data_IF_348277616196
#
_entry.id   IF_348277616196
#
_cell.length_a   1.000
_cell.length_b   1.000
_cell.length_c   1.000
_cell.angle_alpha   90.00
_cell.angle_beta   90.00
_cell.angle_gamma   90.00
#
_symmetry.space_group_name_H-M   'P 1'
#
loop_
_entity.id
_entity.type
_entity.pdbx_description
1 polymer ?
#
# COMPACT_ATOMS: atom_id res chain seq x y z
N UNK A 1 26.66 -40.58 -7.98
CA UNK A 1 27.30 -39.59 -8.37
C UNK A 1 26.78 -38.41 -7.88
N UNK A 2 27.59 -37.22 -7.52
CA UNK A 2 27.06 -36.03 -7.61
C UNK A 2 26.87 -35.22 -8.45
N UNK A 3 25.93 -34.69 -9.15
CA UNK A 3 26.36 -33.54 -9.90
C UNK A 3 26.04 -32.04 -9.64
N UNK A 4 27.48 -31.49 -9.10
CA UNK A 4 27.91 -30.54 -8.83
C UNK A 4 27.42 -29.24 -9.99
N UNK A 5 26.30 -28.34 -9.60
CA UNK A 5 26.06 -27.29 -10.20
C UNK A 5 27.29 -26.12 -10.06
N UNK A 6 27.96 -25.47 -11.17
CA UNK A 6 28.66 -24.21 -10.68
C UNK A 6 28.03 -22.75 -9.97
N UNK A 7 28.96 -22.40 -9.12
CA UNK A 7 28.69 -20.91 -8.72
C UNK A 7 29.16 -19.30 -10.25
N UNK A 8 27.38 -19.22 -10.62
CA UNK A 8 27.71 -18.54 -11.52
C UNK A 8 27.97 -17.03 -10.58
N UNK A 9 29.53 -16.32 -10.44
CA UNK A 9 30.37 -15.42 -9.90
C UNK A 9 29.67 -14.17 -10.18
N UNK A 10 29.33 -13.20 -9.62
CA UNK A 10 29.37 -11.92 -10.62
C UNK A 10 30.31 -11.27 -11.17
N UNK A 11 30.42 -11.14 -12.47
CA UNK A 11 30.70 -10.15 -13.50
C UNK A 11 30.37 -8.90 -13.88
N UNK A 12 30.36 -7.92 -12.69
CA UNK A 12 30.41 -6.49 -13.26
C UNK A 12 31.05 -6.02 -14.82
N UNK A 13 30.67 -5.95 -15.79
CA UNK A 13 30.90 -5.16 -16.86
C UNK A 13 30.73 -3.84 -16.82
N UNK A 14 31.92 -2.89 -17.25
CA UNK A 14 31.57 -1.57 -17.16
C UNK A 14 30.78 -1.57 -18.57
N UNK A 15 29.86 -0.63 -19.29
CA UNK A 15 29.12 -0.36 -20.15
C UNK A 15 29.42 1.20 -20.62
N UNK A 16 30.05 1.55 -21.80
CA UNK A 16 30.73 3.08 -21.91
C UNK A 16 29.67 3.76 -22.19
N UNK A 17 29.49 4.65 -22.54
CA UNK A 17 28.22 6.21 -23.13
C UNK A 17 28.02 5.91 -24.15
N UNK A 18 26.90 5.94 -24.40
CA UNK A 18 26.33 6.62 -25.85
C UNK A 18 25.25 7.01 -25.49
N UNK A 19 24.58 8.31 -26.13
CA UNK A 19 23.61 9.25 -25.84
C UNK A 19 22.64 8.62 -26.82
N UNK A 20 21.85 8.51 -26.94
CA UNK A 20 20.11 8.66 -27.43
C UNK A 20 18.89 8.33 -26.37
N UNK A 21 18.11 9.42 -27.26
CA UNK A 21 16.70 9.84 -26.24
C UNK A 21 16.19 8.75 -25.27
N UNK A 22 15.99 9.24 -24.16
CA UNK A 22 15.76 8.56 -23.15
C UNK A 22 13.84 8.55 -23.01
N UNK A 23 13.14 7.55 -24.05
CA UNK A 23 12.41 7.05 -23.35
C UNK A 23 11.84 6.08 -22.40
N UNK A 24 11.11 6.04 -21.48
CA UNK A 24 11.24 5.01 -20.65
C UNK A 24 11.06 3.25 -20.56
N UNK A 25 11.72 3.29 -20.85
CA UNK A 25 11.91 1.77 -20.88
C UNK A 25 11.54 0.95 -19.20
N UNK A 26 10.42 0.39 -19.08
CA UNK A 26 10.15 -0.44 -17.94
C UNK A 26 9.87 -1.83 -18.74
N UNK A 27 10.72 -2.63 -17.62
CA UNK A 27 11.30 -4.51 -18.29
C UNK A 27 11.40 -4.76 -19.45
N UNK A 28 12.71 -3.77 -20.15
CA UNK A 28 13.40 -4.15 -20.92
C UNK A 28 14.40 -5.37 -20.54
N UNK A 29 14.52 -6.58 -20.25
CA UNK A 29 15.36 -7.38 -20.51
C UNK A 29 16.53 -7.45 -21.70
N UNK A 30 17.89 -8.12 -21.19
CA UNK A 30 18.58 -7.93 -22.20
C UNK A 30 18.59 -8.93 -22.90
N UNK A 31 18.71 -9.03 -24.48
CA UNK A 31 18.36 -9.92 -25.48
C UNK A 31 19.07 -10.90 -25.04
N UNK A 32 20.35 -11.36 -24.64
CA UNK A 32 21.08 -12.75 -24.64
C UNK A 32 20.48 -13.09 -23.39
N UNK A 33 19.88 -13.05 -22.81
CA UNK A 33 19.25 -13.37 -21.26
C UNK A 33 17.85 -13.89 -21.52
N UNK A 34 17.31 -12.85 -22.69
CA UNK A 34 15.99 -13.32 -23.42
C UNK A 34 16.29 -14.82 -23.95
N UNK A 35 16.71 -14.65 -24.77
CA UNK A 35 17.59 -15.96 -25.75
C UNK A 35 17.88 -16.91 -24.82
N UNK A 36 18.47 -16.88 -23.95
CA UNK A 36 18.92 -18.20 -22.60
C UNK A 36 17.65 -18.70 -21.60
N UNK A 37 16.77 -17.80 -21.51
CA UNK A 37 15.74 -18.05 -20.67
C UNK A 37 14.73 -18.44 -21.60
N UNK A 38 14.83 -18.71 -23.18
CA UNK A 38 14.09 -19.02 -24.09
C UNK A 38 14.07 -20.26 -24.20
N UNK A 39 15.68 -20.68 -24.68
CA UNK A 39 16.82 -21.84 -24.54
C UNK A 39 16.42 -22.83 -23.48
N UNK A 40 16.14 -22.39 -22.21
CA UNK A 40 16.20 -23.00 -21.20
C UNK A 40 15.28 -23.74 -20.76
N UNK A 41 13.78 -23.27 -21.43
CA UNK A 41 12.80 -23.55 -21.06
C UNK A 41 11.33 -23.86 -22.40
N UNK A 42 11.96 -24.19 -23.30
CA UNK A 42 10.81 -24.24 -24.75
C UNK A 42 8.93 -23.91 -24.37
N UNK A 43 8.70 -24.25 -23.91
CA UNK A 43 6.99 -24.36 -22.92
C UNK A 43 6.91 -23.23 -22.24
N UNK A 44 8.19 -22.02 -22.02
CA UNK A 44 7.90 -20.78 -21.43
C UNK A 44 7.01 -19.64 -22.21
N UNK A 45 5.50 -19.77 -22.09
CA UNK A 45 5.29 -18.02 -22.68
C UNK A 45 6.10 -16.88 -22.74
N UNK A 46 6.19 -16.23 -23.99
CA UNK A 46 7.10 -15.04 -23.66
C UNK A 46 6.03 -14.12 -24.59
N UNK A 47 6.03 -13.15 -23.89
CA UNK A 47 4.76 -12.36 -24.54
C UNK A 47 5.46 -10.34 -24.66
N UNK A 48 6.28 -10.41 -25.14
CA UNK A 48 7.17 -9.78 -25.03
C UNK A 48 6.90 -8.36 -24.44
N UNK A 49 7.57 -7.12 -24.46
CA UNK A 49 7.55 -5.99 -23.69
C UNK A 49 6.17 -5.76 -23.85
N UNK A 50 5.64 -4.72 -22.99
CA UNK A 50 4.18 -4.14 -22.54
C UNK A 50 4.26 -2.67 -23.32
N UNK A 51 4.37 -3.07 -24.94
CA UNK A 51 4.43 -1.93 -25.81
C UNK A 51 2.76 -1.75 -26.50
N UNK A 52 1.59 -2.18 -26.24
CA UNK A 52 0.34 -1.69 -26.69
C UNK A 52 0.24 -0.60 -25.59
N UNK A 53 -0.69 0.34 -26.24
CA UNK A 53 -1.42 1.28 -24.82
C UNK A 53 -2.83 1.16 -25.34
N UNK A 54 -3.63 1.43 -23.79
CA UNK A 54 -4.91 1.68 -23.70
C UNK A 54 -5.45 3.09 -24.34
N UNK A 55 -6.29 3.18 -25.80
CA UNK A 55 -6.61 4.24 -26.07
C UNK A 55 -7.44 5.36 -24.94
N UNK A 56 -7.64 4.85 -23.98
CA UNK A 56 -8.12 5.69 -23.24
C UNK A 56 -7.16 6.41 -21.87
N UNK A 57 -6.02 5.67 -21.56
CA UNK A 57 -5.73 5.47 -20.33
C UNK A 57 -3.71 5.79 -20.69
N UNK A 58 -3.56 5.68 -21.70
CA UNK A 58 -2.37 5.42 -22.47
C UNK A 58 -1.44 4.17 -21.63
N UNK A 59 -1.72 3.90 -20.60
CA UNK A 59 -1.14 2.70 -19.35
C UNK A 59 -0.70 1.77 -20.84
N UNK A 60 0.35 1.29 -20.47
CA UNK A 60 1.24 0.01 -21.21
C UNK A 60 0.68 -1.42 -21.16
N UNK A 61 -0.09 -1.93 -21.86
CA UNK A 61 -0.19 -4.06 -21.99
C UNK A 61 0.95 -4.49 -22.82
N UNK A 62 0.38 -5.86 -22.15
CA UNK A 62 0.80 -6.41 -23.26
C UNK A 62 -0.32 -7.42 -24.38
N UNK A 63 0.50 -7.53 -25.49
CA UNK A 63 -0.59 -7.86 -27.01
C UNK A 63 -1.83 -8.81 -26.13
N UNK A 64 -1.71 -9.56 -25.26
CA UNK A 64 -3.04 -11.03 -24.79
C UNK A 64 -3.62 -10.17 -23.63
N UNK A 65 -3.75 -9.12 -23.27
CA UNK A 65 -4.59 -8.67 -22.06
C UNK A 65 -5.51 -7.65 -22.79
N UNK A 66 -5.82 -7.83 -24.29
CA UNK A 66 -6.55 -7.15 -24.85
C UNK A 66 -8.03 -8.13 -24.65
N UNK A 67 -9.52 -8.06 -24.46
CA UNK A 67 -10.47 -7.77 -24.11
C UNK A 67 -11.16 -8.98 -25.15
N UNK A 68 -10.72 -9.10 -25.99
CA UNK A 68 -11.51 -9.67 -27.44
C UNK A 68 -11.52 -8.66 -28.39
N UNK A 69 -10.92 -9.43 -30.09
CA UNK A 69 -11.57 -8.29 -30.98
C UNK A 69 -13.27 -8.55 -31.25
N UNK A 70 -13.46 -7.14 -31.03
CA UNK A 70 -15.00 -6.74 -31.09
C UNK A 70 -15.55 -7.11 -32.67
N UNK A 71 -16.26 -7.93 -33.19
CA UNK A 71 -16.67 -8.64 -34.48
C UNK A 71 -17.03 -7.47 -35.39
N UNK A 72 -16.13 -7.08 -36.40
CA UNK A 72 -16.48 -6.16 -37.28
C UNK A 72 -15.56 -5.38 -37.33
N UNK A 73 -14.66 -5.06 -36.16
CA UNK A 73 -13.71 -3.73 -35.77
C UNK A 73 -12.57 -4.15 -35.51
N UNK A 74 -10.99 -4.02 -36.49
CA UNK A 74 -10.00 -4.32 -35.86
C UNK A 74 -9.09 -3.59 -35.02
N UNK A 75 -9.61 -2.15 -34.23
CA UNK A 75 -9.03 -2.18 -32.95
C UNK A 75 -9.02 -2.78 -32.18
N UNK A 76 -7.64 -2.59 -30.93
CA UNK A 76 -7.33 -3.47 -30.15
C UNK A 76 -7.87 -2.57 -29.01
N UNK A 77 -8.43 -3.59 -28.05
CA UNK A 77 -9.06 -2.62 -26.82
C UNK A 77 -8.91 -3.26 -25.29
N UNK A 78 -8.22 -2.50 -24.77
CA UNK A 78 -7.61 -2.56 -23.56
C UNK A 78 -8.43 -1.97 -22.07
N UNK A 79 -9.16 -2.31 -21.20
CA UNK A 79 -9.98 -2.35 -20.41
C UNK A 79 -9.71 -2.62 -19.02
N UNK A 80 -8.23 -3.06 -18.64
CA UNK A 80 -8.19 -3.35 -17.28
C UNK A 80 -7.39 -1.85 -16.48
N UNK A 81 -6.40 -1.20 -17.33
CA UNK A 81 -6.34 0.07 -16.01
C UNK A 81 -7.32 1.12 -16.07
N UNK A 82 -8.71 1.45 -17.11
CA UNK A 82 -9.44 2.46 -17.12
C UNK A 82 -10.67 2.05 -17.24
N UNK A 83 -11.10 0.26 -16.52
CA UNK A 83 -13.19 -0.22 -17.12
C UNK A 83 -13.35 0.64 -18.56
N UNK A 84 -12.51 0.80 -19.19
CA UNK A 84 -12.68 1.39 -20.89
C UNK A 84 -13.00 2.87 -20.69
N UNK A 85 -12.46 3.83 -20.33
CA UNK A 85 -12.25 5.10 -19.93
C UNK A 85 -13.05 5.65 -18.94
N UNK A 86 -13.39 4.63 -17.96
CA UNK A 86 -14.62 4.87 -16.57
C UNK A 86 -13.48 5.21 -15.28
N UNK A 87 -12.46 4.27 -15.19
CA UNK A 87 -11.46 5.12 -14.28
C UNK A 87 -10.51 5.55 -14.74
N UNK A 88 -10.34 6.61 -13.85
CA UNK A 88 -9.78 7.88 -15.14
C UNK A 88 -9.69 8.50 -12.91
N UNK A 89 -8.61 8.90 -13.10
CA UNK A 89 -7.39 9.99 -11.43
C UNK A 89 -6.77 11.55 -11.95
N UNK A 90 -7.25 12.10 -10.80
CA UNK A 90 -6.72 13.72 -10.96
C UNK A 90 -5.61 13.53 -11.83
N UNK A 91 -5.05 14.89 -11.85
CA UNK A 91 -3.41 15.07 -12.68
C UNK A 91 -2.11 14.87 -11.40
N UNK A 92 -1.31 14.30 -11.66
CA UNK A 92 -0.37 14.18 -11.25
C UNK A 92 0.58 15.38 -10.87
N UNK A 93 0.23 16.02 -9.40
CA UNK A 93 1.36 17.12 -8.92
C UNK A 93 2.86 16.76 -8.70
N UNK A 94 3.12 17.61 -9.40
CA UNK A 94 4.95 17.12 -8.64
C UNK A 94 5.00 17.04 -7.54
N UNK A 95 5.90 16.61 -7.27
CA UNK A 95 6.65 16.01 -5.71
C UNK A 95 7.82 17.64 -5.03
N UNK A 96 7.54 17.69 -4.21
CA UNK A 96 7.79 18.84 -3.29
C UNK A 96 9.00 18.76 -3.61
N UNK A 97 10.33 19.40 -3.43
CA UNK A 97 11.67 19.16 -3.10
C UNK A 97 11.88 19.57 -1.89
N UNK A 98 13.18 18.94 -0.86
CA UNK A 98 14.35 18.30 -1.52
C UNK A 98 13.46 16.87 -2.28
N UNK A 99 12.33 16.17 -1.69
CA UNK A 99 12.11 15.09 -1.76
C UNK A 99 11.71 14.68 -3.45
N UNK A 100 11.60 15.43 -4.16
CA UNK A 100 11.62 15.85 -6.15
C UNK A 100 12.89 15.22 -6.45
N UNK A 101 14.07 15.93 -5.85
CA UNK A 101 14.85 15.36 -6.44
C UNK A 101 15.87 14.57 -6.01
N UNK A 102 15.60 13.97 -4.31
CA UNK A 102 16.63 12.77 -3.91
C UNK A 102 15.82 11.71 -4.17
N UNK A 103 14.50 11.57 -4.68
CA UNK A 103 13.74 10.17 -4.54
C UNK A 103 14.13 9.77 -6.14
N UNK A 104 14.81 9.51 -6.99
CA UNK A 104 15.28 9.85 -8.38
C UNK A 104 16.15 8.09 -8.63
N UNK A 105 15.54 7.58 -9.28
CA UNK A 105 16.71 6.25 -9.97
C UNK A 105 17.33 6.21 -10.57
N UNK A 106 17.56 7.51 -11.79
CA UNK A 106 18.62 8.02 -12.93
C UNK A 106 19.32 9.20 -11.73
N UNK A 107 19.06 9.47 -10.28
CA UNK A 107 19.80 10.30 -9.48
C UNK A 107 21.03 10.23 -9.42
N UNK A 108 21.88 10.98 -8.30
CA UNK A 108 23.20 10.39 -7.82
C UNK A 108 23.59 9.97 -6.80
N UNK A 109 25.01 9.97 -6.47
CA UNK A 109 24.75 9.07 -5.54
C UNK A 109 24.07 9.64 -3.84
N UNK A 110 23.58 10.56 -3.46
CA UNK A 110 22.24 11.08 -2.74
C UNK A 110 21.29 10.38 -3.34
N UNK A 111 20.99 10.71 -4.09
CA UNK A 111 19.50 10.11 -4.74
C UNK A 111 19.56 8.66 -4.68
N UNK A 112 20.84 7.88 -5.11
CA UNK A 112 20.80 6.15 -4.76
C UNK A 112 20.58 6.16 -3.49
N UNK A 113 21.76 6.13 -2.08
CA UNK A 113 21.48 6.38 -1.42
C UNK A 113 20.00 6.20 -0.38
N UNK A 114 19.12 7.42 -0.95
CA UNK A 114 18.11 7.79 -0.51
C UNK A 114 17.18 6.73 -0.78
N UNK A 115 17.03 6.23 -2.14
CA UNK A 115 16.48 5.58 -2.89
C UNK A 115 16.28 3.93 -2.16
N UNK A 116 17.42 3.76 -1.57
CA UNK A 116 17.65 2.41 -1.08
C UNK A 116 16.98 2.51 0.76
N UNK A 117 17.07 3.66 1.34
CA UNK A 117 17.21 3.65 2.71
C UNK A 117 15.56 4.51 2.64
N UNK A 118 15.00 4.62 1.63
CA UNK A 118 13.48 5.56 1.41
C UNK A 118 12.58 5.12 2.83
N UNK A 119 12.39 3.86 2.58
CA UNK A 119 11.36 3.45 3.71
C UNK A 119 11.74 3.68 5.51
N UNK A 120 13.13 3.81 5.61
CA UNK A 120 13.67 4.28 6.99
C UNK A 120 13.18 5.82 7.02
N UNK A 121 13.33 6.76 6.00
CA UNK A 121 13.14 8.27 5.90
C UNK A 121 11.62 7.93 6.16
N UNK A 122 10.71 7.47 5.81
CA UNK A 122 9.08 6.96 5.37
C UNK A 122 8.89 6.75 7.01
N UNK A 123 9.81 5.87 7.86
CA UNK A 123 9.43 5.89 9.24
C UNK A 123 9.47 6.78 10.64
N UNK A 124 10.42 7.46 9.66
CA UNK A 124 10.84 8.85 10.76
C UNK A 124 9.71 9.95 10.60
N UNK A 125 8.69 9.54 9.82
CA UNK A 125 8.27 10.56 9.76
C UNK A 125 6.23 10.21 9.83
N UNK A 126 6.12 9.16 9.80
CA UNK A 126 4.88 7.83 9.76
C UNK A 126 4.07 8.83 11.26
N UNK A 127 3.03 8.94 10.99
CA UNK A 127 2.14 9.54 12.12
C UNK A 127 1.22 8.57 12.84
N UNK A 128 1.33 7.72 11.60
CA UNK A 128 0.59 6.02 12.51
C UNK A 128 2.06 4.82 12.54
N UNK A 129 1.54 4.06 13.57
CA UNK A 129 2.14 2.60 13.63
C UNK A 129 1.10 1.40 12.74
N UNK A 130 2.15 0.65 12.11
CA UNK A 130 1.19 -0.74 11.51
C UNK A 130 1.70 -1.89 12.19
N UNK A 131 0.69 -2.75 12.34
CA UNK A 131 0.76 -3.53 13.16
C UNK A 131 0.20 -4.88 12.24
N UNK A 132 0.96 -6.08 12.66
CA UNK A 132 0.62 -7.01 12.19
C UNK A 132 1.27 -8.38 12.98
N UNK A 133 0.50 -9.59 13.09
CA UNK A 133 0.66 -10.79 13.11
C UNK A 133 1.89 -11.65 12.26
N UNK A 134 3.36 -11.45 12.21
CA UNK A 134 4.01 -11.88 11.61
C UNK A 134 4.43 -13.22 11.97
N UNK A 135 4.17 -14.28 10.81
CA UNK A 135 4.59 -15.45 11.56
C UNK A 135 6.09 -15.62 10.81
N UNK A 136 6.75 -16.26 11.78
CA UNK A 136 8.24 -16.45 11.43
C UNK A 136 8.90 -17.62 10.69
N UNK A 137 7.82 -18.98 10.91
CA UNK A 137 8.29 -20.19 11.14
C UNK A 137 8.19 -21.10 9.78
N UNK A 138 8.25 -19.93 8.56
CA UNK A 138 8.01 -20.93 7.18
C UNK A 138 9.11 -20.37 6.76
N UNK A 139 10.18 -19.73 7.55
CA UNK A 139 11.26 -19.60 6.62
C UNK A 139 12.54 -20.44 7.62
N UNK A 140 12.23 -21.48 6.78
CA UNK A 140 12.98 -22.72 7.07
C UNK A 140 14.42 -22.67 6.01
N UNK A 141 14.87 -21.94 5.93
CA UNK A 141 16.03 -22.14 4.83
C UNK A 141 16.06 -22.97 3.56
N UNK A 142 14.75 -23.57 3.46
CA UNK A 142 14.61 -24.75 2.28
C UNK A 142 13.95 -23.84 1.40
N UNK A 143 13.93 -22.52 0.94
CA UNK A 143 13.18 -22.39 -0.28
C UNK A 143 13.61 -20.69 -0.19
N UNK A 144 12.69 -19.97 -1.26
CA UNK A 144 12.87 -18.38 -1.43
C UNK A 144 12.15 -17.66 -0.20
N UNK A 145 12.56 -16.63 0.93
CA UNK A 145 11.78 -15.99 2.07
C UNK A 145 10.50 -15.45 1.75
N UNK A 146 9.86 -16.15 2.73
CA UNK A 146 7.97 -15.91 2.65
C UNK A 146 7.88 -15.04 3.93
N UNK A 147 7.84 -13.64 3.48
CA UNK A 147 6.64 -12.95 4.49
C UNK A 147 5.55 -12.60 5.00
N UNK A 148 4.84 -13.89 6.01
CA UNK A 148 4.00 -13.87 5.81
C UNK A 148 3.03 -13.55 7.16
N UNK A 149 1.65 -12.87 6.85
CA UNK A 149 1.05 -12.19 8.04
C UNK A 149 -0.17 -13.16 8.66
N UNK A 150 -0.50 -13.22 9.74
CA UNK A 150 -1.89 -13.94 9.51
C UNK A 150 -2.61 -12.65 10.81
N UNK A 151 -4.05 -13.24 10.39
CA UNK A 151 -4.85 -11.72 10.41
C UNK A 151 -5.00 -10.70 9.72
N UNK A 152 -4.71 -9.60 9.78
CA UNK A 152 -5.20 -8.39 9.62
C UNK A 152 -4.01 -7.63 10.14
N UNK A 153 -3.35 -6.95 8.62
CA UNK A 153 -2.51 -5.45 9.03
C UNK A 153 -3.13 -4.79 9.36
N UNK A 154 -3.10 -3.64 10.43
CA UNK A 154 -3.98 -2.47 10.52
C UNK A 154 -2.82 -1.65 11.24
N UNK A 155 -3.27 -0.46 11.10
CA UNK A 155 -2.64 1.25 11.41
C UNK A 155 -3.34 1.47 12.65
N UNK A 156 -2.40 2.24 13.63
CA UNK A 156 -2.78 2.69 15.10
C UNK A 156 -2.41 3.77 15.12
N UNK A 157 -3.07 5.06 15.85
CA UNK A 157 -2.57 6.27 16.40
C UNK A 157 -2.90 5.84 17.65
N UNK A 158 -2.00 6.85 18.29
CA UNK A 158 -1.91 7.01 19.84
C UNK A 158 -2.73 8.63 20.29
N UNK A 159 -2.10 9.17 21.65
CA UNK A 159 -2.60 10.24 21.71
C UNK A 159 -1.46 11.56 21.27
N UNK A 160 -2.01 12.94 21.20
CA UNK A 160 -1.24 13.71 20.97
C UNK A 160 0.20 13.88 21.59
N UNK A 161 0.02 13.94 23.05
CA UNK A 161 1.23 13.73 24.34
C UNK A 161 1.78 12.43 24.30
N UNK A 162 2.97 11.93 24.81
CA UNK A 162 3.75 10.58 25.59
C UNK A 162 3.47 11.03 26.48
N UNK A 163 2.49 9.74 27.49
CA UNK A 163 2.52 9.27 28.52
C UNK A 163 3.27 9.23 29.14
N UNK A 164 3.54 9.78 31.01
CA UNK A 164 4.61 10.45 31.60
C UNK A 164 5.96 9.21 30.89
N UNK A 165 7.36 10.01 31.34
CA UNK A 165 8.39 9.32 31.01
C UNK A 165 8.65 8.46 29.53
N UNK A 166 7.70 8.49 29.18
CA UNK A 166 7.75 7.69 27.63
C UNK A 166 8.50 8.61 26.48
N UNK A 167 9.10 7.96 25.71
CA UNK A 167 9.22 8.66 24.56
C UNK A 167 8.22 8.80 23.37
N UNK A 168 8.88 10.25 23.28
CA UNK A 168 7.78 9.88 21.47
C UNK A 168 7.60 9.06 20.50
N UNK A 169 6.81 8.97 19.89
CA UNK A 169 6.68 7.93 18.78
C UNK A 169 5.41 8.27 17.80
N UNK A 170 5.57 8.25 16.51
CA UNK A 170 4.62 8.46 15.41
C UNK A 170 4.23 9.85 15.24
N UNK A 171 3.11 10.58 15.66
CA UNK A 171 2.85 11.56 15.65
C UNK A 171 3.18 12.42 16.67
N UNK A 172 3.46 11.58 17.58
CA UNK A 172 3.72 12.44 18.89
C UNK A 172 5.50 13.52 18.46
N UNK A 173 5.69 12.76 17.55
CA UNK A 173 7.33 13.39 17.17
C UNK A 173 7.11 14.98 16.14
N UNK A 174 5.99 15.16 15.91
CA UNK A 174 5.36 16.47 15.47
C UNK A 174 5.01 17.50 16.62
N UNK A 175 4.61 16.88 17.80
CA UNK A 175 4.02 17.67 18.65
C UNK A 175 4.74 17.53 19.96
N UNK A 176 5.70 16.64 20.21
CA UNK A 176 6.80 16.96 21.32
C UNK A 176 7.92 17.46 20.98
N UNK A 177 9.06 18.47 21.90
CA UNK A 177 9.83 19.07 21.53
C UNK A 177 10.34 19.51 20.05
N UNK A 178 10.06 20.96 20.03
CA UNK A 178 11.51 21.50 18.61
C UNK A 178 12.56 21.13 18.40
N UNK A 179 13.29 20.99 20.00
CA UNK A 179 14.63 21.36 19.80
C UNK A 179 15.75 20.51 19.43
N UNK A 180 15.46 19.38 19.68
CA UNK A 180 16.00 17.79 18.95
C UNK A 180 15.47 17.45 18.20
N UNK A 181 13.91 17.80 17.34
CA UNK A 181 13.27 17.23 16.42
C UNK A 181 14.21 15.62 15.43
N UNK A 182 15.10 16.25 14.86
CA UNK A 182 15.75 15.15 14.00
C UNK A 182 16.34 14.12 15.02
N UNK A 183 16.90 14.45 15.98
CA UNK A 183 18.26 13.60 16.83
C UNK A 183 16.73 12.90 17.49
N UNK A 184 15.81 13.42 18.26
CA UNK A 184 14.47 12.87 18.09
C UNK A 184 14.15 11.79 17.55
N UNK A 185 13.78 11.92 16.06
CA UNK A 185 13.34 11.14 15.04
C UNK A 185 14.23 10.01 14.76
N UNK A 186 15.49 9.94 14.59
CA UNK A 186 16.84 9.35 14.33
C UNK A 186 17.06 8.49 15.44
N UNK A 187 16.97 8.50 16.70
CA UNK A 187 16.99 8.02 18.32
C UNK A 187 16.40 7.06 18.17
N UNK A 188 14.83 7.69 17.82
CA UNK A 188 13.66 6.70 17.66
C UNK A 188 13.57 5.33 16.64
N UNK A 189 14.26 5.68 14.86
CA UNK A 189 14.98 4.60 14.52
C UNK A 189 15.99 3.11 14.81
N UNK A 190 16.91 3.91 15.46
CA UNK A 190 17.93 3.36 15.87
C UNK A 190 17.63 2.52 17.16
N UNK A 191 16.22 2.18 17.80
CA UNK A 191 15.70 1.44 19.21
C UNK A 191 15.12 0.44 18.38
N UNK A 192 14.49 0.73 16.98
CA UNK A 192 13.86 -0.58 16.76
C UNK A 192 14.23 -0.99 15.55
N UNK A 193 15.26 -1.18 14.95
CA UNK A 193 16.01 -1.86 13.70
C UNK A 193 17.42 -2.11 14.32
N UNK A 194 17.95 -3.27 14.05
CA UNK A 194 19.73 -3.24 14.20
C UNK A 194 20.08 -2.08 13.75
N UNK A 195 22.07 -2.10 13.14
CA UNK A 195 23.12 -1.79 12.78
C UNK A 195 23.00 -0.30 11.61
N UNK A 196 22.08 0.62 11.86
CA UNK A 196 21.52 1.72 10.94
C UNK A 196 22.35 1.99 10.08
N UNK A 197 22.52 1.83 8.88
CA UNK A 197 23.18 2.72 7.49
C UNK A 197 22.92 4.05 7.82
N UNK A 198 24.00 4.55 8.25
CA UNK A 198 23.97 6.27 8.64
C UNK A 198 23.18 6.95 7.70
N UNK A 199 21.74 7.47 8.42
CA UNK A 199 20.41 8.37 8.35
C UNK A 199 21.45 10.23 7.75
N UNK A 200 20.97 10.33 6.75
CA UNK A 200 21.73 11.85 6.74
C UNK A 200 20.72 12.98 7.20
N UNK A 201 21.16 13.65 8.48
CA UNK A 201 20.51 14.10 9.65
C UNK A 201 19.75 15.64 8.30
N UNK A 202 20.80 16.12 7.62
CA UNK A 202 20.45 16.97 6.61
C UNK A 202 19.08 16.52 6.01
N UNK A 203 19.17 15.39 5.37
CA UNK A 203 18.27 14.76 4.72
C UNK A 203 16.75 14.82 5.35
N UNK A 204 17.13 14.57 6.69
CA UNK A 204 15.91 14.53 7.95
C UNK A 204 15.29 15.79 8.05
N UNK A 205 16.53 17.27 7.97
CA UNK A 205 16.03 17.99 8.23
C UNK A 205 14.81 18.82 6.87
N UNK A 206 15.55 18.58 5.88
CA UNK A 206 15.02 19.37 4.82
C UNK A 206 13.42 18.51 4.64
N UNK A 207 13.21 17.41 4.40
CA UNK A 207 12.19 16.48 4.60
C UNK A 207 11.04 16.80 5.68
N UNK A 208 11.90 17.18 6.87
CA UNK A 208 10.90 17.78 8.34
C UNK A 208 10.71 19.40 7.66
N UNK A 209 11.14 20.04 6.80
CA UNK A 209 11.01 21.45 6.65
C UNK A 209 9.75 21.26 5.36
N UNK A 210 9.51 20.43 4.69
CA UNK A 210 9.26 20.09 3.29
C UNK A 210 7.60 19.41 3.96
N UNK A 211 7.54 18.17 4.69
CA UNK A 211 6.32 18.61 5.22
C UNK A 211 5.52 18.79 6.42
N UNK A 212 6.23 20.17 6.86
CA UNK A 212 5.81 21.12 7.73
C UNK A 212 5.67 22.42 7.15
N UNK A 213 6.18 22.57 5.85
CA UNK A 213 5.16 23.24 4.45
C UNK A 213 4.33 22.93 3.83
N UNK A 214 4.06 21.40 3.17
CA UNK A 214 3.30 20.76 2.33
C UNK A 214 2.05 19.66 3.07
N UNK A 215 2.63 19.03 4.09
CA UNK A 215 1.63 18.18 4.89
C UNK A 215 0.49 19.02 5.76
N UNK A 216 -0.69 18.68 5.48
CA UNK A 216 -1.85 19.40 6.46
C UNK A 216 -2.15 18.29 7.19
N UNK A 217 -1.40 17.29 7.35
CA UNK A 217 -1.17 16.49 8.87
C UNK A 217 -0.19 17.52 9.70
N UNK A 218 0.59 17.31 9.27
CA UNK A 218 2.18 18.25 10.13
C UNK A 218 1.47 19.14 10.35
N UNK A 219 0.47 19.74 9.85
CA UNK A 219 0.58 21.25 9.90
C UNK A 219 -0.39 21.37 11.50
N UNK A 220 -1.49 20.41 11.20
CA UNK A 220 -2.54 20.60 12.18
C UNK A 220 -1.98 20.09 13.58
N UNK A 221 -1.10 19.30 13.31
CA UNK A 221 -0.13 18.79 14.39
C UNK A 221 0.89 19.81 15.39
N UNK A 222 1.06 20.47 14.25
CA UNK A 222 2.26 21.49 14.92
C UNK A 222 1.34 22.73 15.70
N UNK A 223 -0.14 23.10 14.47
CA UNK A 223 -0.96 23.89 15.48
C UNK A 223 -1.15 23.34 17.05
N UNK A 224 -1.67 22.34 16.85
CA UNK A 224 -1.95 21.88 18.20
C UNK A 224 -0.82 21.91 19.23
N UNK A 225 0.32 21.46 19.21
CA UNK A 225 1.85 22.09 19.78
C UNK A 225 1.33 23.26 20.35
N UNK A 226 1.20 24.45 19.44
CA UNK A 226 1.67 25.83 19.75
C UNK A 226 0.67 25.73 20.41
N UNK A 227 -0.64 25.35 20.22
CA UNK A 227 -2.18 25.90 21.49
C UNK A 227 -1.73 24.96 22.97
N UNK A 228 -1.43 23.94 22.88
CA UNK A 228 -0.84 23.01 23.86
C UNK A 228 0.47 23.28 24.57
N UNK A 229 0.97 24.24 24.34
CA UNK A 229 1.85 25.17 25.11
C UNK A 229 1.58 26.30 25.63
N UNK A 230 0.90 27.06 25.52
CA UNK A 230 0.02 28.11 25.62
C UNK A 230 -1.24 27.98 26.86
N UNK A 231 -1.64 26.74 26.72
CA UNK A 231 -2.93 26.55 27.37
C UNK A 231 -2.24 24.85 27.62
N UNK A 232 -1.49 24.87 29.01
CA UNK A 232 -1.30 23.57 28.82
C UNK A 232 -2.01 22.55 29.79
N UNK A 233 -3.29 23.34 30.45
CA UNK A 233 -4.11 22.41 30.94
C UNK A 233 -5.58 21.92 30.73
N UNK A 234 -5.20 22.89 29.02
CA UNK A 234 -6.51 22.33 28.15
C UNK A 234 -6.84 21.23 27.64
N UNK A 235 -7.99 20.37 27.86
CA UNK A 235 -7.86 18.88 26.73
C UNK A 235 -8.18 19.49 25.18
N UNK A 236 -7.27 18.57 24.20
CA UNK A 236 -7.36 18.97 23.25
C UNK A 236 -7.78 17.81 22.42
N UNK A 237 -8.92 17.95 21.39
CA UNK A 237 -9.51 17.08 20.17
C UNK A 237 -8.93 17.34 19.23
N UNK A 238 -8.17 16.24 18.78
CA UNK A 238 -7.91 16.04 16.66
C UNK A 238 -8.78 15.07 16.01
N UNK A 239 -9.95 15.94 15.70
CA UNK A 239 -10.72 15.18 14.64
C UNK A 239 -10.35 15.22 13.35
N UNK A 240 -9.72 13.82 12.75
CA UNK A 240 -9.27 13.71 11.46
C UNK A 240 -10.93 13.97 10.77
N UNK A 241 -11.75 13.69 9.69
CA UNK A 241 -12.60 13.92 9.05
C UNK A 241 -12.84 12.29 8.69
N UNK A 242 -13.70 11.53 8.44
CA UNK A 242 -14.18 10.36 7.54
C UNK A 242 -15.10 10.51 6.69
N UNK A 243 -14.85 9.22 5.80
CA UNK A 243 -15.68 9.98 4.15
C UNK A 243 -17.69 9.28 4.81
N UNK A 244 -17.92 10.37 4.61
CA UNK A 244 -19.41 10.24 5.25
C UNK A 244 -20.57 9.77 3.93
N UNK A 245 -21.92 9.39 4.37
CA UNK A 245 -22.72 8.74 3.12
C UNK A 245 -23.16 9.80 2.29
N UNK A 246 -22.64 9.75 1.18
CA UNK A 246 -23.03 10.55 -0.48
C UNK A 246 -21.95 11.58 -0.12
N UNK A 247 -21.25 12.07 -0.02
CA UNK A 247 -19.60 12.52 -0.14
C UNK A 247 -19.40 12.70 -1.03
N UNK A 248 -19.11 13.79 -2.06
CA UNK A 248 -18.25 13.35 -3.29
C UNK A 248 -17.17 13.13 -2.93
N UNK A 249 -16.98 12.30 -3.92
CA UNK A 249 -15.30 11.65 -3.80
C UNK A 249 -14.20 12.66 -4.84
N UNK A 250 -13.66 13.35 -3.61
CA UNK A 250 -12.74 14.61 -4.36
C UNK A 250 -11.47 14.40 -4.49
N UNK A 251 -10.94 14.24 -5.23
CA UNK A 251 -9.56 14.15 -5.98
C UNK A 251 -8.66 14.86 -5.54
N UNK A 252 -9.32 16.15 -5.14
CA UNK A 252 -8.49 17.59 -5.21
C UNK A 252 -7.75 17.56 -3.75
N UNK A 253 -6.26 17.48 -3.52
CA UNK A 253 -6.08 18.35 -2.38
C UNK A 253 -7.53 18.90 -1.66
N UNK A 254 -7.78 18.23 0.00
CA UNK A 254 -8.35 18.79 0.60
C UNK A 254 -8.22 20.24 0.90
N UNK A 255 -9.43 21.06 1.27
CA UNK A 255 -8.83 22.38 2.06
C UNK A 255 -8.71 21.63 3.78
N UNK A 256 -7.83 22.56 4.25
CA UNK A 256 -7.08 22.89 5.23
C UNK A 256 -8.00 22.65 6.55
N UNK A 257 -9.17 22.74 6.27
CA UNK A 257 -10.31 22.68 7.65
C UNK A 257 -11.37 20.98 7.37
N UNK A 258 -11.18 20.60 6.23
CA UNK A 258 -11.97 19.17 5.79
C UNK A 258 -11.37 18.04 6.36
N UNK A 259 -9.61 17.83 6.83
CA UNK A 259 -8.89 16.79 6.86
C UNK A 259 -8.51 17.17 8.69
N UNK A 260 -8.84 17.93 9.22
CA UNK A 260 -8.75 17.77 10.75
C UNK A 260 -9.08 19.13 11.30
N UNK A 261 -10.31 19.12 12.43
CA UNK A 261 -10.30 20.16 13.34
C UNK A 261 -9.89 20.16 14.40
N UNK A 262 -9.48 20.78 14.82
CA UNK A 262 -8.65 20.82 16.55
C UNK A 262 -9.99 21.63 17.10
N UNK A 263 -10.52 21.00 18.50
CA UNK A 263 -11.94 20.97 19.55
C UNK A 263 -11.20 20.53 20.94
N UNK A 264 -11.96 21.86 21.73
CA UNK A 264 -11.24 22.12 22.95
C UNK A 264 -12.63 21.68 24.06
N UNK A 265 -12.60 20.85 24.87
CA UNK A 265 -13.44 20.45 25.82
C UNK A 265 -14.52 18.96 25.12
N UNK A 266 -15.41 18.68 26.09
CA UNK A 266 -15.98 17.19 26.10
C UNK A 266 -17.08 17.32 24.74
N UNK A 267 -16.46 15.97 24.28
CA UNK A 267 -16.70 15.18 22.89
C UNK A 267 -17.59 13.98 22.82
N UNK A 268 -18.89 14.02 22.56
CA UNK A 268 -19.39 12.38 22.32
C UNK A 268 -19.23 11.70 20.92
N UNK A 269 -18.19 10.66 21.70
CA UNK A 269 -18.14 9.71 20.57
C UNK A 269 -18.73 8.63 19.74
N UNK A 270 -19.76 8.89 19.86
CA UNK A 270 -21.04 7.75 19.76
C UNK A 270 -21.66 8.26 17.91
N UNK A 271 -21.21 9.55 17.84
CA UNK A 271 -21.72 10.43 16.80
C UNK A 271 -21.01 9.79 15.24
N UNK A 272 -20.01 9.90 15.42
CA UNK A 272 -19.12 9.59 14.14
C UNK A 272 -17.99 8.26 13.68
N UNK A 273 -18.78 7.27 13.69
CA UNK A 273 -18.31 5.48 13.63
C UNK A 273 -16.99 5.42 12.48
N UNK A 274 -16.63 6.70 11.58
CA UNK A 274 -15.66 6.40 10.59
C UNK A 274 -14.49 7.29 10.71
N UNK A 275 -14.75 8.71 11.94
CA UNK A 275 -13.43 9.75 12.38
C UNK A 275 -12.39 9.38 12.99
N UNK A 276 -10.98 9.81 12.51
CA UNK A 276 -9.83 9.24 13.57
C UNK A 276 -10.04 9.98 14.45
N UNK A 277 -10.26 9.92 15.72
CA UNK A 277 -10.10 11.35 17.36
C UNK A 277 -9.03 11.22 17.62
N UNK A 278 -8.20 12.31 18.02
CA UNK A 278 -6.68 12.03 18.93
C UNK A 278 -7.17 12.51 20.04
N UNK A 279 -6.89 12.39 20.91
CA UNK A 279 -6.99 13.73 22.43
C UNK A 279 -5.45 13.87 22.50
N UNK A 280 -5.14 15.11 23.53
CA UNK A 280 -4.32 15.12 24.09
C UNK A 280 -3.40 14.14 25.20
N UNK A 281 -4.18 13.31 25.86
CA UNK A 281 -3.53 12.14 26.41
C UNK A 281 -4.61 11.16 27.00
N UNK A 282 -4.21 9.84 26.20
CA UNK A 282 -4.71 8.41 26.30
C UNK A 282 -3.79 7.54 26.13
N UNK A 283 -3.64 6.21 27.17
CA UNK A 283 -3.46 5.13 27.08
C UNK A 283 -3.50 4.33 25.77
N UNK A 284 -4.49 4.34 25.07
CA UNK A 284 -4.94 3.64 24.09
C UNK A 284 -4.77 4.22 22.44
N UNK A 285 -4.15 3.02 22.12
CA UNK A 285 -3.73 2.72 21.00
C UNK A 285 -5.12 2.58 19.83
N UNK A 286 -5.63 3.19 19.59
CA UNK A 286 -6.64 3.50 18.65
C UNK A 286 -6.64 2.94 16.67
N UNK A 287 -7.09 1.72 16.27
CA UNK A 287 -7.34 1.67 15.24
C UNK A 287 -7.69 2.16 14.13
N UNK A 288 -7.35 2.76 13.06
CA UNK A 288 -7.62 3.72 12.17
C UNK A 288 -8.48 2.23 11.31
N UNK A 289 -10.03 2.84 10.74
CA UNK A 289 -10.01 2.49 9.39
C UNK A 289 -9.82 1.86 8.16
N UNK A 290 -9.39 0.62 7.32
CA UNK A 290 -8.81 0.58 5.95
C UNK A 290 -9.63 1.51 4.97
N UNK A 291 -10.88 1.41 4.99
CA UNK A 291 -11.37 2.65 4.60
C UNK A 291 -11.48 4.16 4.57
N UNK A 292 -10.76 4.51 5.14
CA UNK A 292 -10.60 5.99 6.16
C UNK A 292 -9.45 6.79 5.07
N UNK A 293 -9.95 7.61 3.83
CA UNK A 293 -9.26 8.26 3.30
C UNK A 293 -7.92 8.70 3.40
N UNK A 294 -7.41 9.08 4.65
CA UNK A 294 -5.98 9.32 5.41
C UNK A 294 -5.02 7.89 5.97
N UNK A 295 -6.24 6.82 5.54
CA UNK A 295 -5.04 5.74 6.05
C UNK A 295 -4.23 5.56 5.57
N UNK A 296 -3.37 6.04 4.54
CA UNK A 296 -2.26 5.26 3.66
C UNK A 296 -1.84 6.83 4.05
N UNK A 297 -2.09 8.08 3.99
CA UNK A 297 -1.56 9.22 3.79
C UNK A 297 -0.67 9.21 5.31
N UNK A 298 -1.58 8.55 6.54
CA UNK A 298 -1.04 8.56 7.91
C UNK A 298 0.39 7.82 7.65
N UNK A 299 0.16 6.84 7.25
CA UNK A 299 1.06 5.97 7.56
C UNK A 299 2.56 5.91 6.24
N UNK A 300 2.17 7.10 5.30
CA UNK A 300 3.72 7.15 4.28
C UNK A 300 3.54 8.62 3.90
N UNK A 301 3.78 9.25 4.67
CA UNK A 301 3.44 10.77 4.60
C UNK A 301 4.74 11.07 3.31
N UNK A 302 5.82 10.09 2.88
CA UNK A 302 6.47 10.67 1.78
C UNK A 302 6.20 10.47 0.38
N UNK A 303 5.34 9.10 0.17
CA UNK A 303 4.38 8.92 -0.59
C UNK A 303 3.12 9.63 -0.78
N UNK A 304 2.93 9.95 0.28
CA UNK A 304 1.67 10.99 0.33
C UNK A 304 2.11 12.93 0.79
N UNK A 305 2.89 13.41 0.08
CA UNK A 305 3.75 14.81 0.63
C UNK A 305 2.05 15.65 1.19
N UNK A 306 1.46 16.07 0.17
CA UNK A 306 0.01 16.74 0.32
C UNK A 306 -1.27 15.97 1.17
N UNK A 307 -0.55 14.93 1.78
CA UNK A 307 -1.51 14.21 2.95
C UNK A 307 -3.12 13.73 1.83
N UNK A 308 -2.90 13.59 0.32
CA UNK A 308 -4.09 13.16 -0.11
C UNK A 308 -4.58 11.80 0.40
N UNK A 309 -6.11 12.33 -0.63
CA UNK A 309 -7.30 11.35 0.09
C UNK A 309 -6.82 9.69 -0.67
N UNK A 310 -6.47 8.56 0.09
CA UNK A 310 -6.32 7.33 -0.61
C UNK A 310 -7.69 6.44 -0.75
N UNK A 311 -7.97 4.74 -0.84
CA UNK A 311 -8.60 4.37 -1.17
C UNK A 311 -10.40 4.25 -0.27
N UNK A 312 -11.51 4.95 -0.85
CA UNK A 312 -12.60 5.44 0.14
C UNK A 312 -13.68 4.29 -1.18
N UNK A 313 -14.78 3.99 -0.78
CA UNK A 313 -15.91 3.44 -1.35
C UNK A 313 -16.76 4.29 -2.26
N UNK A 314 -17.23 4.31 -3.69
CA UNK A 314 -18.32 5.39 -3.67
C UNK A 314 -16.75 5.91 -5.42
N UNK A 315 -15.83 5.44 -4.95
CA UNK A 315 -14.35 6.65 -5.84
C UNK A 315 -15.33 6.66 -7.42
N UNK A 316 -15.46 7.56 -7.89
CA UNK A 316 -16.13 8.28 -8.85
C UNK A 316 -14.96 8.01 -10.29
N UNK A 317 -15.25 7.93 -11.21
CA UNK A 317 -15.00 7.99 -12.38
C UNK A 317 -14.47 9.45 -13.03
N UNK A 318 -13.50 10.16 -12.90
CA UNK A 318 -12.98 11.22 -13.42
C UNK A 318 -11.63 12.09 -13.29
N UNK A 319 -10.82 11.85 -13.78
CA UNK A 319 -10.28 11.89 -15.81
C UNK A 319 -9.23 11.29 -16.35
N UNK A 320 -8.85 11.08 -17.14
CA UNK A 320 -7.75 9.77 -17.60
C UNK A 320 -6.24 10.60 -17.50
N UNK A 321 -5.09 10.28 -17.21
CA UNK A 321 -3.61 10.86 -16.99
C UNK A 321 -2.99 10.34 -18.57
N UNK A 322 -2.74 10.89 -19.10
CA UNK A 322 -1.93 10.71 -20.81
C UNK A 322 -0.48 11.28 -20.38
N UNK A 323 0.11 10.20 -20.57
CA UNK A 323 1.50 10.51 -20.60
C UNK A 323 2.59 10.82 -19.43
N UNK A 324 1.36 10.93 -17.56
CA UNK A 324 1.98 11.16 -16.36
C UNK A 324 2.55 10.08 -16.20
N UNK A 325 3.64 9.53 -15.28
CA UNK A 325 3.78 8.74 -14.37
C UNK A 325 3.40 8.70 -12.93
N UNK A 326 2.71 7.39 -12.58
CA UNK A 326 2.08 6.52 -11.68
C UNK A 326 3.29 7.27 -10.22
N UNK A 327 2.60 7.70 -9.54
CA UNK A 327 3.24 8.50 -8.28
C UNK A 327 3.62 7.38 -7.72
N UNK A 328 2.74 5.97 -7.02
CA UNK A 328 2.51 5.15 -6.23
C UNK A 328 4.00 4.09 -6.75
N UNK A 329 4.64 4.05 -8.09
CA UNK A 329 5.51 3.70 -8.53
C UNK A 329 6.72 4.26 -8.31
N UNK A 330 6.75 5.54 -8.42
CA UNK A 330 7.90 6.10 -8.43
C UNK A 330 8.85 5.85 -6.88
N UNK A 331 8.57 5.38 -5.91
CA UNK A 331 9.21 5.53 -4.88
C UNK A 331 9.91 4.00 -4.24
N UNK A 332 9.90 2.98 -5.04
CA UNK A 332 10.89 1.85 -5.23
C UNK A 332 10.32 1.35 -4.60
N UNK A 333 10.77 0.94 -3.03
CA UNK A 333 11.10 0.06 -1.93
C UNK A 333 9.93 0.48 -1.23
N UNK A 334 9.81 1.48 -1.19
CA UNK A 334 8.47 2.20 0.01
C UNK A 334 7.36 1.93 -1.22
N UNK A 335 7.33 2.29 -2.39
CA UNK A 335 5.83 1.99 -3.13
C UNK A 335 5.98 0.83 -2.98
N UNK A 336 6.59 -0.11 -2.78
CA UNK A 336 6.32 -1.76 -3.02
C UNK A 336 5.49 -1.92 -1.79
N UNK A 337 6.23 -0.79 -0.41
CA UNK A 337 5.30 -1.62 0.89
C UNK A 337 3.82 -1.16 0.71
N UNK A 338 3.84 -0.08 0.61
CA UNK A 338 2.44 0.45 0.35
C UNK A 338 1.73 -0.55 -0.76
N UNK A 339 1.95 -1.13 -1.70
CA UNK A 339 0.88 -1.65 -2.29
C UNK A 339 1.12 -2.91 -1.81
N UNK A 340 1.19 -3.58 -0.79
CA UNK A 340 1.36 -4.75 -0.37
C UNK A 340 0.48 -4.47 0.80
N UNK A 341 0.69 -3.20 1.55
CA UNK A 341 -0.22 -2.98 2.85
C UNK A 341 -1.97 -2.43 2.05
N UNK A 342 -1.69 -1.78 0.67
CA UNK A 342 -3.19 -1.81 0.41
C UNK A 342 -3.74 -2.96 -0.34
N UNK A 343 -2.81 -4.03 -0.52
CA UNK A 343 -3.89 -5.02 -1.12
C UNK A 343 -4.20 -6.26 0.38
N UNK A 344 -3.33 -5.79 1.29
CA UNK A 344 -4.30 -6.46 2.44
C UNK A 344 -5.40 -5.83 3.16
N UNK A 345 -5.17 -4.72 2.99
CA UNK A 345 -6.69 -3.41 3.26
C UNK A 345 -7.77 -4.17 2.11
N UNK A 346 -7.57 -4.35 0.91
CA UNK A 346 -8.40 -4.69 0.12
C UNK A 346 -9.09 -6.06 0.52
N UNK A 347 -8.26 -6.90 0.76
CA UNK A 347 -8.77 -8.24 1.04
C UNK A 347 -9.60 -8.64 2.00
N UNK A 348 -9.36 -8.12 3.20
CA UNK A 348 -9.57 -7.65 4.69
C UNK A 348 -11.04 -7.21 4.36
N UNK A 349 -11.10 -6.23 3.51
CA UNK A 349 -12.76 -5.51 3.27
C UNK A 349 -13.45 -6.14 2.54
N UNK A 350 -12.69 -7.37 1.23
CA UNK A 350 -13.61 -8.54 1.26
C UNK A 350 -13.87 -9.74 1.33
N UNK A 351 -12.97 -9.78 3.09
CA UNK A 351 -13.34 -10.67 3.69
C UNK A 351 -14.24 -10.28 4.46
N UNK A 352 -14.62 -9.40 5.32
CA UNK A 352 -15.45 -8.53 6.13
C UNK A 352 -16.62 -8.09 4.92
N UNK A 353 -16.95 -7.85 3.87
CA UNK A 353 -18.11 -7.84 2.92
C UNK A 353 -18.99 -9.89 3.07
N UNK A 354 -18.20 -10.54 2.47
CA UNK A 354 -18.29 -11.67 3.10
C UNK A 354 -18.90 -12.70 3.94
N UNK A 355 -18.17 -12.39 5.18
CA UNK A 355 -18.28 -12.27 6.51
C UNK A 355 -20.55 -11.59 7.13
N UNK A 356 -20.31 -10.88 6.50
CA UNK A 356 -21.08 -9.60 6.56
C UNK A 356 -22.53 -9.88 5.82
N UNK A 357 -22.77 -10.22 4.99
CA UNK A 357 -23.40 -10.42 3.75
C UNK A 357 -23.68 -12.06 3.46
N UNK A 358 -23.45 -12.87 4.38
CA UNK A 358 -23.66 -14.60 4.09
C UNK A 358 -24.73 -14.97 3.87
N UNK A 359 -25.78 -14.18 3.96
CA UNK A 359 -27.50 -14.20 3.89
C UNK A 359 -27.66 -13.93 2.74
N UNK A 360 -27.32 -12.83 1.67
CA UNK A 360 -27.04 -12.02 0.09
C UNK A 360 -26.39 -13.20 -0.56
N UNK A 361 -25.22 -13.60 -0.36
CA UNK A 361 -24.39 -14.89 -1.37
C UNK A 361 -25.53 -16.00 -1.45
N UNK A 362 -25.68 -16.24 -2.49
CA UNK A 362 -26.29 -17.31 -3.22
C UNK A 362 -25.47 -18.64 -2.95
N UNK A 363 -25.81 -19.31 -1.72
CA UNK A 363 -25.05 -20.10 -1.03
C UNK A 363 -25.98 -21.61 -1.35
N UNK A 364 -26.85 -21.71 -1.93
CA UNK A 364 -28.04 -22.49 -2.03
C UNK A 364 -28.18 -23.71 -2.15
N UNK A 365 -26.76 -24.32 -2.46
CA UNK A 365 -26.00 -26.20 -3.16
C UNK A 365 -25.31 -25.89 -1.63
N UNK A 366 -24.97 -26.00 -0.33
CA UNK A 366 -24.26 -25.99 0.57
C UNK A 366 -24.82 -26.54 2.00
N UNK A 367 -26.26 -26.87 2.10
CA UNK A 367 -26.86 -27.07 2.96
C UNK A 367 -26.26 -28.53 2.79
N UNK A 368 -27.06 -29.51 1.98
CA UNK A 368 -26.73 -30.86 1.63
C UNK A 368 -24.75 -30.98 1.81
N UNK A 369 -23.80 -30.39 1.32
CA UNK A 369 -22.62 -30.45 1.44
C UNK A 369 -22.73 -30.38 3.07
N UNK A 370 -22.43 -29.12 3.82
CA UNK A 370 -22.36 -28.83 4.94
C UNK A 370 -22.82 -30.50 5.56
N UNK A 371 -23.82 -30.86 5.74
CA UNK A 371 -24.77 -31.72 6.33
C UNK A 371 -23.92 -33.04 5.66
N UNK A 372 -23.68 -33.32 4.82
CA UNK A 372 -22.82 -34.28 3.97
C UNK A 372 -21.01 -34.55 5.15
N UNK A 373 -20.48 -33.08 5.22
CA UNK A 373 -19.01 -33.45 5.95
C UNK A 373 -19.18 -33.23 6.93
N UNK A 374 -20.77 -32.79 8.10
CA UNK A 374 -20.83 -32.86 9.22
C UNK A 374 -20.68 -34.21 9.83
N UNK A 375 -21.47 -35.27 9.35
CA UNK A 375 -21.62 -36.78 9.19
C UNK A 375 -20.25 -37.31 9.38
N UNK A 376 -18.75 -36.69 9.94
CA UNK A 376 -18.19 -37.11 10.51
C UNK A 376 -17.29 -36.82 12.08
N UNK A 377 -18.05 -35.88 12.16
CA UNK A 377 -17.48 -34.79 13.45
C UNK A 377 -18.62 -34.68 14.82
N UNK A 378 -18.22 -35.81 15.45
CA UNK A 378 -19.19 -36.05 16.81
C UNK A 378 -18.65 -35.25 18.25
N UNK A 379 -18.68 -33.94 18.04
CA UNK A 379 -18.19 -33.10 19.03
C UNK A 379 -18.72 -31.57 19.06
N UNK A 380 -19.63 -31.51 19.51
CA UNK A 380 -20.64 -29.86 19.63
C UNK A 380 -19.88 -29.18 19.87
N UNK A 381 -19.10 -28.80 20.64
CA UNK A 381 -18.13 -27.35 20.88
C UNK A 381 -17.75 -26.69 20.34
N UNK A 382 -17.89 -26.86 18.82
CA UNK A 382 -17.08 -25.93 17.27
C UNK A 382 -18.17 -26.00 16.82
N UNK A 383 -19.67 -25.92 16.85
CA UNK A 383 -20.63 -25.42 16.20
C UNK A 383 -20.45 -24.02 15.96
N UNK A 384 -18.95 -23.34 15.56
CA UNK A 384 -19.07 -21.83 15.20
C UNK A 384 -19.78 -21.82 13.86
N UNK A 385 -20.13 -20.71 13.51
CA UNK A 385 -21.34 -20.40 12.12
C UNK A 385 -20.07 -20.14 11.16
N UNK A 386 -20.63 -21.51 10.44
CA UNK A 386 -19.87 -22.01 8.62
C UNK A 386 -19.98 -20.74 8.08
N UNK A 387 -18.29 -19.77 7.87
CA UNK A 387 -18.54 -19.02 7.00
C UNK A 387 -17.86 -19.55 5.92
N UNK A 388 -18.90 -19.00 4.80
CA UNK A 388 -18.45 -19.83 3.03
C UNK A 388 -17.97 -18.93 2.80
N UNK A 389 -16.24 -18.94 2.18
CA UNK A 389 -15.90 -18.16 1.15
C UNK A 389 -16.52 -18.66 -0.32
N UNK A 390 -16.59 -17.79 -1.30
CA UNK A 390 -17.34 -18.27 -2.71
C UNK A 390 -15.88 -18.49 -3.19
N UNK A 391 -15.78 -19.21 -4.36
CA UNK A 391 -14.73 -19.96 -5.72
C UNK A 391 -14.03 -18.98 -5.97
N UNK A 392 -14.77 -17.24 -6.29
CA UNK A 392 -14.35 -15.81 -6.19
C UNK A 392 -13.42 -15.55 -5.20
N UNK A 393 -13.52 -16.02 -4.47
CA UNK A 393 -12.12 -15.43 -3.66
C UNK A 393 -10.93 -16.09 -3.36
N UNK A 394 -9.85 -15.39 -4.49
CA UNK A 394 -8.69 -15.94 -4.87
C UNK A 394 -7.85 -16.66 -3.49
N UNK A 395 -7.47 -17.93 -3.63
CA UNK A 395 -6.61 -18.20 -2.59
C UNK A 395 -7.71 -19.04 -1.42
N UNK A 396 -8.42 -19.20 -1.62
CA UNK A 396 -10.08 -19.66 -0.92
C UNK A 396 -9.65 -21.37 -1.41
N UNK A 397 -10.24 -22.45 -0.73
CA UNK A 397 -10.27 -23.71 -0.84
C UNK A 397 -11.02 -23.96 -2.17
N UNK A 398 -11.98 -23.67 -2.52
CA UNK A 398 -12.82 -23.52 -3.39
C UNK A 398 -12.07 -22.98 -5.11
N UNK A 399 -11.77 -21.72 -4.45
CA UNK A 399 -10.81 -21.16 -5.83
C UNK A 399 -9.58 -22.06 -5.94
N UNK A 400 -9.14 -22.90 -4.98
CA UNK A 400 -7.72 -23.83 -5.39
C UNK A 400 -9.00 -25.15 -6.25
N UNK A 401 -10.27 -25.53 -5.61
CA UNK A 401 -10.47 -26.59 -6.12
C UNK A 401 -10.83 -26.11 -7.42
N UNK A 402 -11.41 -24.96 -7.91
CA UNK A 402 -11.80 -24.72 -9.25
C UNK A 402 -10.88 -24.56 -10.68
N UNK A 403 -9.92 -24.06 -9.70
CA UNK A 403 -8.42 -23.83 -10.76
C UNK A 403 -7.94 -25.25 -11.22
N UNK A 404 -8.00 -26.23 -10.18
CA UNK A 404 -7.63 -27.72 -10.31
C UNK A 404 -8.31 -28.37 -11.63
N UNK A 405 -9.99 -28.22 -11.23
CA UNK A 405 -11.10 -28.78 -12.32
C UNK A 405 -10.90 -28.38 -13.74
N UNK A 406 -10.52 -26.53 -13.33
CA UNK A 406 -10.20 -26.00 -14.92
C UNK A 406 -8.59 -26.39 -15.07
N UNK A 407 -7.72 -26.51 -14.28
CA UNK A 407 -6.64 -27.34 -14.84
C UNK A 407 -7.13 -28.47 -15.88
N UNK A 408 -7.36 -29.56 -14.68
CA UNK A 408 -7.97 -31.08 -15.95
C UNK A 408 -8.68 -31.21 -16.92
N UNK A 409 -9.37 -29.49 -16.92
CA UNK A 409 -10.44 -29.66 -18.08
C UNK A 409 -9.77 -28.64 -19.43
N UNK A 410 -8.36 -28.15 -18.97
CA UNK A 410 -7.52 -27.83 -20.32
C UNK A 410 -6.65 -28.75 -20.39
N UNK A 411 -6.22 -30.14 -19.46
CA UNK A 411 -5.15 -30.88 -19.73
C UNK A 411 -6.07 -32.06 -20.21
N UNK A 412 -7.43 -32.19 -20.09
CA UNK A 412 -7.98 -33.29 -20.92
C UNK A 412 -8.50 -32.21 -22.69
N UNK A 413 -8.02 -31.29 -23.06
CA UNK A 413 -8.05 -30.70 -24.67
C UNK A 413 -6.99 -30.39 -25.22
N UNK A 414 -6.00 -30.19 -24.17
CA UNK A 414 -4.85 -29.54 -24.73
C UNK A 414 -2.85 -30.44 -24.08
N UNK A 415 -3.49 -31.45 -23.12
CA UNK A 415 -2.63 -32.25 -22.78
C UNK A 415 -2.61 -33.35 -23.64
N UNK A 416 -1.80 -33.99 -23.53
CA UNK A 416 -1.31 -35.18 -25.22
C UNK A 416 -1.51 -36.74 -24.74
#
# INVERSE_FOLDING_TARGET
MEHVIPNITKKRSAIASSQQASTLQCGHFDPDFVEALKASYHARSYYGPPCYQCTHCSALFWYNERIGSSSGNRSIVYNNCCKGGKVRLPPYIPRPEPLLSLARFDGDSISKSFMQTIRQYNCLFAFTSMGAHIDRSVNDGHGPPIFKICGQVHHRIGSLLPLNDQPPKFLQLYVYDTTHKVNNRIKYLSTADGPTSSIRQDIVQELSNMLDEHNPFAKKFRLARERLNEHTNEEFIIRIIGDREGDHVQYNMPTTDDLAMLVIGDFSLDTFKRDIIIETRNSDLRRISSLHPAYMALQYPLLFPYGERGFQVGVAYSDTRVGQPNPFLSYGTLSNQAKVDARACIDENRLMYILNNQDKLRIENLQGISDAVSRGCINDDKMGKTIVLPASHIGGRRYMIQNYHDSIAICRVHGN
#
